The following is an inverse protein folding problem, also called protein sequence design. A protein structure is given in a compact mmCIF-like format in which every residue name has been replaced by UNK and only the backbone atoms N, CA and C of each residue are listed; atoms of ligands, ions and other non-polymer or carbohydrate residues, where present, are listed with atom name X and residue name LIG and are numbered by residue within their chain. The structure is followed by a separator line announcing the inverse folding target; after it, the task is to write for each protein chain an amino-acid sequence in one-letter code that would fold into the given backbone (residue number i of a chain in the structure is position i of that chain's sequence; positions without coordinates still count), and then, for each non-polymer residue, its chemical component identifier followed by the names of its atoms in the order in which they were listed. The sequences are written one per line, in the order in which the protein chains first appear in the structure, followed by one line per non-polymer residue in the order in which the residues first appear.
data_IF_700641072079
#
_entry.id   IF_700641072079
#
_cell.length_a   1.000
_cell.length_b   1.000
_cell.length_c   1.000
_cell.angle_alpha   90.00
_cell.angle_beta   90.00
_cell.angle_gamma   90.00
#
_symmetry.space_group_name_H-M   'P 1'
#
loop_
_entity.id
_entity.type
_entity.pdbx_description
1 polymer ?
#
# COMPACT_ATOMS: atom_id res chain seq x y z
N UNK A 1 -3.17 -21.94 -6.60
CA UNK A 1 -4.01 -20.90 -5.79
C UNK A 1 -3.23 -19.61 -5.76
N UNK A 2 -3.10 -18.39 -5.81
CA UNK A 2 -2.63 -17.42 -5.77
C UNK A 2 -2.81 -16.92 -4.38
N UNK A 3 -1.85 -17.17 -3.51
CA UNK A 3 -1.87 -16.36 -1.85
C UNK A 3 -2.42 -14.75 -2.39
N UNK A 4 -3.15 -13.95 -1.40
CA UNK A 4 -3.56 -13.18 -1.54
C UNK A 4 -2.46 -11.82 -0.49
N UNK A 5 -2.52 -11.05 -1.01
CA UNK A 5 -1.84 -9.86 -0.68
C UNK A 5 -2.02 -9.13 1.10
N UNK A 6 -1.20 -9.04 1.49
CA UNK A 6 -1.28 -8.44 2.96
C UNK A 6 -1.19 -6.66 2.99
N UNK A 7 -2.01 -6.30 2.77
CA UNK A 7 -1.44 -4.57 3.08
C UNK A 7 -1.69 -3.99 4.83
N UNK A 8 -0.40 -3.48 4.88
CA UNK A 8 -0.39 -2.51 6.33
C UNK A 8 -0.26 -0.84 6.15
N UNK A 9 -1.43 -0.86 6.82
CA UNK A 9 -1.47 0.92 6.96
C UNK A 9 -0.89 1.35 8.31
N UNK A 10 -0.40 2.11 8.36
CA UNK A 10 0.58 2.50 10.14
C UNK A 10 -0.02 4.54 9.48
N UNK A 11 0.04 4.53 11.18
CA UNK A 11 -0.29 6.22 11.39
C UNK A 11 -1.67 7.10 10.76
N UNK A 12 -1.35 7.42 9.77
CA UNK A 12 -2.44 8.68 9.61
C UNK A 12 -2.97 7.73 8.77
N UNK A 13 -2.30 7.00 7.78
CA UNK A 13 -2.52 6.23 6.82
C UNK A 13 -3.71 5.36 7.63
N UNK A 14 -3.14 4.47 8.20
CA UNK A 14 -4.47 4.19 8.90
C UNK A 14 -5.87 4.71 9.40
N UNK A 15 -5.42 5.94 9.79
CA UNK A 15 -7.03 6.16 10.47
C UNK A 15 -7.55 6.86 8.93
N UNK A 16 -7.04 7.50 7.75
CA UNK A 16 -7.88 7.97 7.26
C UNK A 16 -8.56 6.67 6.06
N UNK A 17 -7.50 5.48 5.83
CA UNK A 17 -8.66 4.73 5.42
C UNK A 17 -9.37 3.59 5.55
N UNK A 18 -9.40 4.27 7.18
CA UNK A 18 -9.81 3.16 8.63
C UNK A 18 -9.79 1.85 8.83
N UNK A 19 -8.14 1.22 8.24
CA UNK A 19 -8.24 -0.38 8.52
C UNK A 19 -6.52 -0.09 8.42
N UNK A 20 -6.29 -1.00 9.74
CA UNK A 20 -4.87 -1.34 10.05
C UNK A 20 -3.97 -2.27 9.12
N UNK A 21 -4.91 -3.11 8.52
CA UNK A 21 -4.38 -4.14 7.66
C UNK A 21 -5.77 -4.60 6.91
N UNK A 22 -5.18 -5.29 5.41
CA UNK A 22 -6.57 -6.02 4.82
C UNK A 22 -5.65 -7.10 4.61
N UNK A 23 -6.45 -8.06 3.74
CA UNK A 23 -5.88 -8.72 2.62
C UNK A 23 -6.77 -8.44 1.09
N UNK A 24 -6.41 -9.12 -0.05
CA UNK A 24 -6.87 -9.30 -0.80
C UNK A 24 -6.02 -9.47 -2.15
N UNK A 25 -6.52 -10.32 -2.75
CA UNK A 25 -6.19 -11.19 -3.94
C UNK A 25 -5.20 -10.01 -5.00
N UNK A 26 -4.32 -10.10 -4.87
CA UNK A 26 -3.41 -9.09 -5.77
C UNK A 26 -4.47 -8.79 -8.10
N UNK A 27 -4.73 -7.17 -7.63
CA UNK A 27 -5.53 -7.23 -8.59
C UNK A 27 -4.81 -7.98 -10.16
N UNK A 28 -5.81 -7.71 -10.88
CA UNK A 28 -5.44 -8.02 -12.46
C UNK A 28 -4.61 -6.91 -12.87
N UNK A 29 -3.51 -6.85 -13.04
CA UNK A 29 -2.75 -5.65 -14.21
C UNK A 29 -2.07 -5.24 -13.16
N UNK A 30 -2.04 -5.54 -11.63
CA UNK A 30 -1.18 -4.80 -10.71
C UNK A 30 -0.13 -5.69 -10.89
N UNK A 31 1.12 -5.11 -10.94
CA UNK A 31 2.44 -5.62 -11.29
C UNK A 31 3.44 -4.85 -9.85
N UNK A 32 3.21 -3.60 -9.70
CA UNK A 32 3.99 -2.65 -8.73
C UNK A 32 3.56 -1.92 -7.50
N UNK A 33 4.40 -1.39 -7.11
CA UNK A 33 3.37 -0.29 -6.06
C UNK A 33 2.54 0.26 -6.13
N UNK A 34 3.11 0.95 -6.81
CA UNK A 34 2.27 2.51 -8.27
C UNK A 34 1.00 1.74 -8.59
N UNK A 35 0.85 0.43 -9.05
CA UNK A 35 -0.48 0.00 -9.68
C UNK A 35 -1.69 -0.74 -8.69
N UNK A 36 -0.75 -0.97 -7.43
CA UNK A 36 -1.61 -1.23 -6.15
C UNK A 36 -2.25 0.06 -5.53
N UNK A 37 -1.35 1.31 -5.76
CA UNK A 37 -2.21 2.46 -5.28
C UNK A 37 -2.94 2.93 -5.71
N UNK A 38 -3.29 2.80 -7.37
CA UNK A 38 -3.62 3.69 -7.86
C UNK A 38 -5.16 2.32 -8.26
N UNK A 39 -5.25 1.06 -8.03
CA UNK A 39 -5.99 0.27 -7.50
C UNK A 39 -6.54 0.46 -6.71
N UNK A 40 -5.94 0.54 -4.83
CA UNK A 40 -6.90 0.98 -4.04
C UNK A 40 -7.34 2.36 -3.79
N UNK A 41 -6.53 3.66 -4.62
CA UNK A 41 -7.14 4.87 -4.58
C UNK A 41 -8.86 5.13 -5.46
N UNK A 42 -9.02 4.00 -6.39
CA UNK A 42 -9.77 4.12 -7.38
C UNK A 42 -11.17 3.15 -6.57
N UNK A 43 -11.01 2.55 -5.44
CA UNK A 43 -11.35 1.92 -4.90
C UNK A 43 -12.53 1.95 -4.23
N UNK A 44 -11.99 3.43 -3.26
CA UNK A 44 -12.68 3.65 -2.62
C UNK A 44 -12.33 5.31 -1.98
N UNK A 45 -13.08 5.93 -2.25
CA UNK A 45 -12.88 7.95 -1.61
C UNK A 45 -11.87 7.74 -0.51
N UNK A 46 -11.85 7.10 0.72
CA UNK A 46 -11.11 7.30 1.79
C UNK A 46 -9.38 7.28 1.51
N UNK A 47 -9.36 5.88 0.26
CA UNK A 47 -7.93 4.90 0.37
C UNK A 47 -7.24 6.15 -0.86
N UNK A 48 -8.11 6.89 -1.85
CA UNK A 48 -7.73 8.25 -2.32
C UNK A 48 -7.10 9.15 -2.01
N UNK A 49 -7.83 9.43 -0.67
CA UNK A 49 -7.64 10.53 0.44
C UNK A 49 -6.21 10.53 1.15
N UNK A 50 -6.42 9.05 1.44
CA UNK A 50 -4.91 8.34 1.78
C UNK A 50 -3.62 8.77 1.38
N UNK A 51 -3.68 8.21 0.10
CA UNK A 51 -2.74 8.31 -0.75
C UNK A 51 -2.46 9.64 -1.80
N UNK A 52 -3.34 10.36 -1.40
CA UNK A 52 -3.69 12.03 -2.33
C UNK A 52 -1.67 12.53 -2.46
N UNK A 53 -0.89 12.75 -1.52
CA UNK A 53 0.09 12.81 -1.39
C UNK A 53 1.32 11.91 -1.75
N UNK A 54 1.21 11.07 -2.68
CA UNK A 54 1.93 10.09 -2.89
C UNK A 54 3.66 10.14 -2.80
N UNK A 55 4.07 11.12 -3.18
CA UNK A 55 5.48 11.41 -2.62
C UNK A 55 6.11 11.57 -1.32
N UNK A 56 5.41 11.42 -0.63
CA UNK A 56 5.60 11.48 1.04
C UNK A 56 5.90 10.42 1.64
N UNK A 57 4.69 9.05 0.68
CA UNK A 57 4.23 7.93 1.59
C UNK A 57 5.25 6.95 0.87
N UNK A 58 5.66 6.22 2.48
CA UNK A 58 6.87 5.56 1.81
C UNK A 58 6.50 3.58 2.18
N UNK A 59 6.68 2.95 1.65
CA UNK A 59 6.55 1.67 1.79
C UNK A 59 7.55 0.76 1.59
N UNK A 60 7.04 -0.78 2.19
CA UNK A 60 7.93 -1.84 2.36
C UNK A 60 7.43 -2.85 1.86
N UNK A 61 8.13 -4.06 0.96
CA UNK A 61 7.57 -4.85 0.74
C UNK A 61 8.38 -6.04 1.13
N UNK A 62 7.60 -7.15 1.98
CA UNK A 62 7.62 -8.47 2.71
C UNK A 62 9.31 -7.94 3.86
N UNK A 63 8.77 -6.47 4.28
CA UNK A 63 9.68 -5.71 5.75
C UNK A 63 11.15 -5.13 5.11
N UNK A 64 11.10 -4.97 3.56
CA UNK A 64 12.50 -4.37 3.27
C UNK A 64 11.56 -2.85 2.43
N UNK A 65 12.39 -1.99 2.53
CA UNK A 65 12.42 -0.85 1.73
C UNK A 65 11.89 -0.95 0.68
N UNK A 66 10.97 -0.26 0.12
CA UNK A 66 10.81 -0.54 -1.51
C UNK A 66 10.17 1.12 -1.94
N UNK A 67 10.02 1.27 -3.47
CA UNK A 67 9.57 2.40 -4.21
C UNK A 67 8.38 1.83 -4.73
N UNK A 68 7.75 3.16 -5.43
CA UNK A 68 6.51 3.11 -6.63
C UNK A 68 6.62 1.66 -8.00
N UNK A 69 8.04 1.70 -7.77
CA UNK A 69 8.50 0.78 -9.10
C UNK A 69 8.79 -0.52 -8.77
N UNK A 70 8.81 -0.73 -6.98
CA UNK A 70 9.05 -2.22 -7.28
C UNK A 70 7.91 -3.24 -7.18
N UNK A 71 8.26 -4.48 -7.59
CA UNK A 71 7.52 -5.25 -7.48
C UNK A 71 6.48 -5.55 -6.65
N UNK A 72 5.25 -6.25 -7.02
CA UNK A 72 4.25 -6.57 -6.22
C UNK A 72 3.95 -8.33 -6.74
N UNK A 73 3.81 -9.05 -6.33
CA UNK A 73 3.80 -10.80 -6.20
C UNK A 73 2.41 -10.92 -5.64
N UNK A 74 1.68 -12.41 -6.13
CA UNK A 74 0.93 -12.88 -5.00
C UNK A 74 1.21 -13.37 -3.65
N UNK A 75 1.38 -13.01 -2.30
CA UNK A 75 1.57 -13.36 -0.87
C UNK A 75 2.25 -12.50 -0.22
N UNK A 76 2.71 -11.58 -0.99
CA UNK A 76 3.48 -10.32 -0.73
C UNK A 76 2.71 -9.84 0.52
N UNK A 77 4.02 -9.23 1.46
CA UNK A 77 2.95 -8.14 2.13
C UNK A 77 3.84 -6.93 2.53
N UNK A 78 2.80 -5.57 2.05
CA UNK A 78 2.95 -4.45 1.26
C UNK A 78 2.74 -3.55 2.66
N UNK A 79 3.33 -2.55 3.41
CA UNK A 79 2.81 -1.75 4.43
C UNK A 79 3.47 -0.05 3.62
N UNK A 80 2.73 0.45 4.00
CA UNK A 80 2.54 2.03 3.91
C UNK A 80 2.62 2.82 5.05
N UNK A 81 3.38 3.50 5.28
CA UNK A 81 3.77 4.28 6.51
C UNK A 81 4.17 5.66 5.64
N UNK A 82 4.16 7.03 7.31
CA UNK A 82 4.60 8.00 6.88
C UNK A 82 6.07 7.94 6.47
N UNK A 83 6.76 9.57 6.58
CA UNK A 83 7.98 9.11 6.28
C UNK A 83 8.63 9.37 7.65
N UNK A 84 9.58 9.05 8.32
CA UNK A 84 9.84 8.87 9.23
C UNK A 84 10.81 10.79 9.25
N UNK A 85 9.59 11.41 10.17
CA UNK A 85 11.12 12.66 10.42
C UNK A 85 11.98 12.54 11.34
N UNK A 86 13.31 12.36 10.96
CA UNK A 86 14.83 12.66 11.66
C UNK A 86 14.31 13.53 12.87
N UNK A 87 13.66 13.17 13.66
CA UNK A 87 13.33 14.05 14.99
C UNK A 87 14.63 14.09 16.26
#
# INVERSE_FOLDING_TARGET
MDKPLTILYFAWLREKTGSASETLPLPDGVQTVSGLIDYLSARDPRYAAAFLERAIIRCAVNQELADASSPVRPGDEVAFFPPVTGG
#
